data_IF_251977933748
#
_entry.id   IF_251977933748
#
_cell.length_a   1.000
_cell.length_b   1.000
_cell.length_c   1.000
_cell.angle_alpha   90.00
_cell.angle_beta   90.00
_cell.angle_gamma   90.00
#
_symmetry.space_group_name_H-M   'P 1'
#
loop_
_entity.id
_entity.type
_entity.pdbx_description
1 polymer ?
#
# COMPACT_ATOMS: atom_id res chain seq x y z
N UNK A 1 -1.46 -22.19 6.91
CA UNK A 1 -2.25 -21.41 5.78
C UNK A 1 -1.43 -21.14 4.44
N UNK A 2 -1.97 -21.90 3.83
CA UNK A 2 -1.37 -21.86 2.21
C UNK A 2 -1.84 -21.99 1.47
N UNK A 3 -2.70 -22.98 1.21
CA UNK A 3 -4.02 -23.21 -0.12
C UNK A 3 -4.64 -21.87 -0.90
N UNK A 4 -5.61 -20.94 0.39
CA UNK A 4 -5.93 -20.10 -0.71
C UNK A 4 -5.50 -19.01 -1.43
N UNK A 5 -4.36 -18.53 -0.68
CA UNK A 5 -3.47 -17.61 -1.52
C UNK A 5 -2.77 -17.97 -2.77
N UNK A 6 -2.20 -19.61 -2.65
CA UNK A 6 -1.74 -20.58 -3.86
C UNK A 6 -2.74 -20.01 -5.21
N UNK A 7 -4.58 -20.93 -4.34
CA UNK A 7 -5.52 -20.70 -5.54
C UNK A 7 -5.34 -19.44 -6.38
N UNK A 8 -5.52 -18.29 -5.07
CA UNK A 8 -5.97 -17.24 -5.62
C UNK A 8 -4.76 -16.67 -6.87
N UNK A 9 -3.54 -17.12 -6.64
CA UNK A 9 -1.99 -16.38 -7.66
C UNK A 9 -2.74 -17.31 -8.90
N UNK A 10 -2.95 -18.74 -8.94
CA UNK A 10 -3.60 -19.72 -9.95
C UNK A 10 -4.09 -19.04 -10.65
N UNK A 11 -5.43 -18.51 -9.86
CA UNK A 11 -6.50 -17.93 -10.77
C UNK A 11 -6.69 -16.82 -11.57
N UNK A 12 -5.91 -15.84 -10.82
CA UNK A 12 -5.33 -14.97 -11.33
C UNK A 12 -4.44 -14.53 -12.37
N UNK A 13 -3.30 -15.85 -12.28
CA UNK A 13 -2.42 -15.94 -13.74
C UNK A 13 -2.99 -16.10 -14.75
N UNK A 14 -4.20 -17.43 -14.23
CA UNK A 14 -5.08 -17.83 -15.67
C UNK A 14 -5.77 -16.29 -15.94
N UNK A 15 -6.40 -15.84 -15.70
CA UNK A 15 -7.43 -14.74 -15.82
C UNK A 15 -6.02 -13.42 -16.26
N UNK A 16 -4.82 -13.22 -16.29
CA UNK A 16 -4.55 -12.23 -17.07
C UNK A 16 -3.54 -13.41 -18.46
N UNK A 17 -3.52 -14.12 -17.86
CA UNK A 17 -3.39 -15.35 -19.53
C UNK A 17 -4.27 -15.18 -20.59
N UNK A 18 -5.43 -15.37 -20.37
CA UNK A 18 -6.85 -15.68 -20.93
C UNK A 18 -7.02 -14.23 -21.44
N UNK A 19 -6.98 -13.12 -20.47
CA UNK A 19 -6.92 -11.98 -21.22
C UNK A 19 -6.13 -11.28 -22.15
N UNK A 20 -4.75 -11.64 -21.87
CA UNK A 20 -3.88 -11.38 -22.69
C UNK A 20 -3.93 -11.83 -23.78
N UNK A 21 -4.27 -13.35 -24.45
CA UNK A 21 -4.58 -13.72 -25.52
C UNK A 21 -5.96 -13.20 -26.32
N UNK A 22 -7.12 -12.59 -25.45
CA UNK A 22 -8.32 -12.38 -25.93
C UNK A 22 -8.23 -11.00 -26.72
N UNK A 23 -7.76 -10.13 -25.35
CA UNK A 23 -7.74 -8.36 -25.12
C UNK A 23 -6.25 -7.75 -25.14
N UNK A 24 -5.63 -8.67 -25.40
CA UNK A 24 -4.20 -7.80 -25.44
C UNK A 24 -3.35 -7.77 -23.96
N UNK A 25 -1.96 -7.83 -24.04
CA UNK A 25 -1.17 -7.33 -22.88
C UNK A 25 -1.78 -5.65 -21.89
N UNK A 26 -1.54 -5.23 -22.85
CA UNK A 26 -2.35 -3.49 -22.59
C UNK A 26 -3.66 -2.85 -22.39
N UNK A 27 -4.65 -4.45 -22.64
CA UNK A 27 -6.10 -3.81 -22.51
C UNK A 27 -6.44 -3.57 -20.95
N UNK A 28 -7.21 -2.81 -20.18
CA UNK A 28 -7.52 -2.30 -19.04
C UNK A 28 -7.75 -3.04 -18.28
N UNK A 29 -8.89 -4.29 -18.55
CA UNK A 29 -8.98 -5.51 -18.02
C UNK A 29 -7.69 -6.66 -17.70
N UNK A 30 -6.67 -6.41 -18.39
CA UNK A 30 -5.47 -7.31 -18.30
C UNK A 30 -4.97 -6.52 -17.25
N UNK A 31 -4.48 -5.63 -17.65
CA UNK A 31 -3.95 -4.49 -16.68
C UNK A 31 -4.48 -4.79 -14.72
N UNK A 32 -5.82 -4.57 -15.09
CA UNK A 32 -6.25 -4.64 -13.63
C UNK A 32 -6.21 -6.22 -12.88
N UNK A 33 -5.99 -7.45 -13.74
CA UNK A 33 -5.41 -8.67 -13.09
C UNK A 33 -4.31 -8.83 -12.76
N UNK A 34 -3.65 -8.10 -14.11
CA UNK A 34 -2.09 -8.19 -13.71
C UNK A 34 -1.92 -7.44 -11.89
N UNK A 35 -2.40 -6.12 -12.00
CA UNK A 35 -2.53 -5.10 -10.44
C UNK A 35 -2.84 -6.14 -9.17
N UNK A 36 -4.82 -6.84 -9.28
CA UNK A 36 -4.94 -7.92 -8.49
C UNK A 36 -3.38 -9.00 -8.29
N UNK A 37 -3.05 -9.62 -9.53
CA UNK A 37 -1.69 -10.94 -9.16
C UNK A 37 -0.63 -10.16 -8.24
N UNK A 38 -0.19 -8.92 -8.15
CA UNK A 38 0.85 -8.46 -7.73
C UNK A 38 0.71 -8.13 -6.37
N UNK A 39 -0.39 -7.90 -5.61
CA UNK A 39 -1.29 -7.73 -3.78
C UNK A 39 -1.21 -9.63 -3.57
N UNK A 40 -1.02 -10.11 -4.42
CA UNK A 40 -0.99 -11.82 -3.92
C UNK A 40 0.58 -12.12 -4.28
N UNK A 41 1.37 -11.45 -4.86
CA UNK A 41 2.70 -11.92 -4.90
C UNK A 41 3.75 -11.20 -4.27
N UNK A 42 3.32 -11.46 -2.63
CA UNK A 42 4.14 -10.70 -1.43
C UNK A 42 4.87 -11.75 -1.05
N UNK A 43 6.52 -11.29 -1.16
CA UNK A 43 7.29 -12.19 -0.19
C UNK A 43 8.53 -12.19 -1.55
N UNK A 44 9.34 -13.24 -1.22
CA UNK A 44 10.72 -13.66 -1.44
C UNK A 44 10.40 -14.06 -3.46
N UNK A 45 9.06 -14.32 -3.43
CA UNK A 45 8.39 -14.00 -4.83
C UNK A 45 7.95 -13.10 -5.77
N UNK A 46 8.77 -11.78 -5.12
CA UNK A 46 8.29 -10.88 -6.02
C UNK A 46 9.47 -10.79 -6.55
N UNK A 47 9.48 -10.70 -8.19
CA UNK A 47 10.21 -10.82 -8.74
C UNK A 47 10.57 -9.34 -9.44
N UNK A 48 11.96 -8.59 -9.40
CA UNK A 48 11.97 -7.17 -9.74
C UNK A 48 11.68 -6.72 -10.75
N UNK A 49 11.04 -7.06 -11.43
CA UNK A 49 10.77 -7.03 -13.14
C UNK A 49 9.28 -6.82 -13.16
N UNK A 50 8.27 -7.53 -12.49
CA UNK A 50 7.01 -7.65 -12.66
C UNK A 50 6.09 -6.42 -12.32
N UNK A 51 6.68 -5.85 -11.20
CA UNK A 51 5.66 -4.75 -11.03
C UNK A 51 6.36 -3.24 -11.68
N UNK A 52 7.94 -2.71 -12.07
CA UNK A 52 8.28 -2.26 -12.70
C UNK A 52 7.28 -2.11 -14.44
N UNK A 53 7.72 -3.37 -15.27
CA UNK A 53 6.66 -3.68 -16.16
C UNK A 53 5.22 -3.47 -16.14
N UNK A 54 4.62 -3.88 -15.17
CA UNK A 54 3.21 -3.60 -14.79
C UNK A 54 2.51 -2.10 -14.85
N UNK A 55 4.00 -1.48 -14.02
CA UNK A 55 3.79 0.12 -14.52
C UNK A 55 4.00 0.50 -15.08
N UNK A 56 4.92 -0.07 -16.51
CA UNK A 56 5.31 0.92 -17.43
C UNK A 56 3.97 0.47 -18.47
N UNK A 57 3.72 -0.22 -18.36
CA UNK A 57 2.43 -1.00 -19.47
C UNK A 57 1.18 -0.20 -18.61
N UNK A 58 0.66 0.30 -17.65
CA UNK A 58 0.19 1.17 -17.18
C UNK A 58 -0.07 2.59 -17.63
N UNK A 59 0.94 3.22 -17.65
CA UNK A 59 1.76 3.96 -18.10
C UNK A 59 0.94 4.56 -19.53
N UNK A 60 1.57 3.74 -20.11
CA UNK A 60 1.56 3.82 -21.97
C UNK A 60 0.44 3.46 -22.28
N UNK A 61 -0.41 3.00 -21.59
CA UNK A 61 -1.83 2.10 -22.07
C UNK A 61 -2.92 3.44 -21.81
N UNK A 62 -2.86 3.87 -20.49
CA UNK A 62 -4.03 4.69 -19.67
C UNK A 62 -3.21 5.67 -19.00
N UNK A 63 -1.98 6.35 -18.75
CA UNK A 63 -1.70 7.20 -18.62
C UNK A 63 -1.36 7.36 -16.62
N UNK A 64 -0.54 8.08 -16.50
CA UNK A 64 0.56 7.75 -15.12
C UNK A 64 -0.99 8.33 -13.83
N UNK A 65 -1.45 8.86 -14.67
CA UNK A 65 -3.02 9.43 -13.29
C UNK A 65 -4.09 8.77 -13.60
N UNK A 66 -4.05 8.05 -14.19
CA UNK A 66 -5.32 7.04 -14.39
C UNK A 66 -5.44 6.54 -13.44
N UNK A 67 -7.05 5.51 -12.43
CA UNK A 67 -7.04 5.09 -11.59
C UNK A 67 -6.48 3.62 -11.71
N UNK A 68 -6.23 3.14 -12.58
CA UNK A 68 -5.76 1.64 -13.12
C UNK A 68 -4.12 1.64 -12.19
N UNK A 69 -3.54 2.76 -13.20
CA UNK A 69 -2.21 3.16 -12.64
C UNK A 69 -1.71 3.11 -11.52
N UNK A 70 -2.43 4.52 -10.96
CA UNK A 70 -2.45 4.47 -9.53
C UNK A 70 -2.79 3.61 -8.59
N UNK A 71 -3.75 2.63 -8.90
CA UNK A 71 -3.86 1.34 -8.08
C UNK A 71 -2.72 0.63 -8.52
N UNK A 72 -2.57 -0.26 -9.45
CA UNK A 72 -0.98 -0.51 -9.81
C UNK A 72 0.01 0.03 -8.67
N UNK A 73 0.57 0.69 -8.85
CA UNK A 73 1.42 1.69 -7.95
C UNK A 73 1.25 1.37 -6.83
N UNK A 74 -0.21 1.60 -5.79
CA UNK A 74 -0.14 1.33 -4.12
C UNK A 74 0.00 -0.29 -4.35
N UNK A 75 0.14 -0.86 -4.85
CA UNK A 75 -0.35 -2.68 -4.96
C UNK A 75 1.77 -2.91 -4.91
N UNK A 76 2.12 -2.10 -6.39
CA UNK A 76 3.24 -2.38 -5.99
C UNK A 76 4.31 -1.90 -4.64
N UNK A 77 4.29 -0.78 -4.39
CA UNK A 77 4.38 -0.27 -2.81
C UNK A 77 3.99 -1.16 -1.90
N UNK A 78 2.83 -1.81 -1.90
CA UNK A 78 2.34 -2.70 -0.80
C UNK A 78 3.28 -3.79 -0.92
N UNK A 79 3.38 -4.03 -2.18
CA UNK A 79 4.38 -5.86 -1.96
C UNK A 79 5.63 -5.49 -1.92
N UNK A 80 6.38 -4.20 -2.21
CA UNK A 80 7.89 -3.83 -1.60
C UNK A 80 8.05 -3.99 -0.30
N UNK A 81 6.87 -3.06 0.70
CA UNK A 81 7.12 -3.46 2.14
C UNK A 81 7.32 -4.38 2.36
N UNK A 82 5.83 -5.11 2.05
CA UNK A 82 5.88 -6.59 2.79
C UNK A 82 7.12 -7.40 2.23
N UNK A 83 7.83 -7.44 1.33
CA UNK A 83 9.16 -7.79 0.98
C UNK A 83 10.49 -7.33 1.48
N UNK A 84 10.28 -6.01 2.28
CA UNK A 84 11.67 -5.56 3.42
C UNK A 84 12.06 -4.77 2.43
N UNK A 85 10.97 -3.99 1.28
CA UNK A 85 12.03 -2.85 0.35
C UNK A 85 11.27 -1.26 0.36
N UNK A 86 11.32 -1.20 1.93
CA UNK A 86 10.63 -0.05 2.43
C UNK A 86 11.08 1.28 1.62
N UNK A 87 12.56 1.36 1.20
CA UNK A 87 13.21 2.71 0.90
C UNK A 87 12.46 2.62 -0.96
N UNK A 88 12.51 1.62 -1.40
CA UNK A 88 11.73 1.53 -2.98
C UNK A 88 10.28 1.78 -2.67
N UNK A 89 9.43 1.27 -1.83
CA UNK A 89 8.19 2.15 -1.79
C UNK A 89 7.87 3.06 -1.14
N UNK A 90 8.30 3.85 -0.46
CA UNK A 90 8.46 5.26 -0.13
C UNK A 90 8.12 6.08 -0.79
N UNK A 91 8.99 6.60 -2.53
CA UNK A 91 8.78 7.66 -3.10
C UNK A 91 7.45 6.92 -4.01
N UNK A 92 6.84 5.56 -3.83
CA UNK A 92 5.81 5.32 -4.85
C UNK A 92 4.80 5.80 -3.98
N UNK A 93 4.55 5.50 -2.96
CA UNK A 93 3.72 5.60 -1.86
C UNK A 93 3.03 6.94 -1.50
N UNK A 94 4.30 7.82 -1.60
CA UNK A 94 3.96 9.24 -1.34
C UNK A 94 3.74 9.93 -2.83
N UNK A 95 4.06 9.18 -4.03
CA UNK A 95 3.60 9.81 -5.52
C UNK A 95 1.89 9.62 -5.13
N UNK A 96 1.79 8.85 -5.29
CA UNK A 96 0.16 8.02 -4.97
C UNK A 96 -0.77 8.58 -4.29
N UNK A 97 -0.63 8.78 -2.82
CA UNK A 97 -1.11 9.27 -1.93
C UNK A 97 -1.61 10.67 -2.88
N UNK A 98 -0.22 10.96 -2.60
CA UNK A 98 -0.76 12.65 -3.81
C UNK A 98 -1.27 12.50 -5.23
N UNK A 99 -1.71 11.57 -5.44
CA UNK A 99 -2.39 11.65 -6.80
C UNK A 99 -3.93 11.98 -6.86
N UNK A 100 -4.41 10.57 -5.53
CA UNK A 100 -5.63 10.83 -5.19
C UNK A 100 -5.73 11.27 -4.21
N UNK A 101 -5.05 12.29 -3.59
CA UNK A 101 -5.57 13.57 -2.80
C UNK A 101 -5.79 14.29 -3.83
N UNK A 102 -5.55 14.94 -4.70
CA UNK A 102 -5.58 15.57 -6.03
C UNK A 102 -6.94 14.84 -6.79
N UNK A 103 -7.33 13.61 -7.09
CA UNK A 103 -8.19 13.22 -7.71
C UNK A 103 -9.63 13.13 -6.68
N UNK A 104 -9.60 12.77 -5.74
CA UNK A 104 -10.33 11.79 -4.97
C UNK A 104 -10.85 12.71 -3.63
N UNK A 105 -10.16 14.33 -3.39
CA UNK A 105 -9.69 14.67 -1.78
C UNK A 105 -9.14 13.85 -0.88
N UNK A 106 -8.74 14.20 0.45
CA UNK A 106 -7.93 13.65 1.59
C UNK A 106 -9.17 12.59 2.39
N UNK A 107 -9.76 12.39 2.12
CA UNK A 107 -10.99 11.97 3.24
C UNK A 107 -11.38 10.86 2.36
N UNK A 108 -11.23 10.50 0.67
CA UNK A 108 -11.59 9.12 0.06
C UNK A 108 -10.92 8.49 0.76
N UNK A 109 -11.70 6.88 0.49
CA UNK A 109 -10.97 5.52 1.26
C UNK A 109 -10.03 5.15 0.53
N UNK A 110 -9.53 5.70 -0.78
CA UNK A 110 -8.78 5.33 -1.61
C UNK A 110 -7.70 5.94 -1.29
N UNK A 111 -7.34 7.72 -0.56
CA UNK A 111 -6.38 8.04 -0.33
C UNK A 111 -6.04 8.03 1.07
N UNK A 112 -6.92 7.67 1.81
CA UNK A 112 -7.04 6.70 3.25
C UNK A 112 -5.97 5.90 3.55
N UNK A 113 -6.37 4.77 2.44
CA UNK A 113 -5.35 3.24 2.09
C UNK A 113 -4.30 3.61 1.92
N UNK A 114 -3.76 4.47 0.54
CA UNK A 114 -2.60 5.11 0.33
C UNK A 114 -1.85 5.66 1.96
N UNK A 115 -2.26 6.64 2.68
CA UNK A 115 -2.13 7.07 3.84
C UNK A 115 -1.10 6.39 5.13
N UNK A 116 -2.74 4.83 5.02
CA UNK A 116 -2.45 4.19 5.90
C UNK A 116 -1.14 3.52 5.25
N UNK A 117 -0.99 3.22 4.22
CA UNK A 117 0.25 2.31 3.83
C UNK A 117 1.62 3.09 3.77
N UNK A 118 1.36 4.38 3.67
CA UNK A 118 2.87 5.31 3.93
C UNK A 118 3.12 5.36 5.31
N UNK A 119 2.14 5.48 6.51
CA UNK A 119 2.34 5.60 7.67
C UNK A 119 3.16 4.13 7.83
N UNK A 120 2.77 2.76 7.57
CA UNK A 120 3.65 2.06 7.52
C UNK A 120 5.05 1.41 7.34
N UNK A 121 4.78 2.37 6.22
CA UNK A 121 6.64 2.44 5.47
C UNK A 121 7.57 2.72 6.19
N UNK A 122 7.22 4.52 6.71
CA UNK A 122 7.53 5.55 7.61
C UNK A 122 8.11 4.72 9.11
N UNK A 123 7.19 3.83 9.64
CA UNK A 123 7.90 3.25 10.97
C UNK A 123 8.82 2.31 10.67
N UNK A 124 8.75 1.43 9.67
CA UNK A 124 9.41 0.28 9.55
C UNK A 124 11.05 0.92 9.24
N UNK A 125 11.28 2.08 8.41
CA UNK A 125 12.38 2.99 8.42
C UNK A 125 12.89 4.13 9.39
N UNK A 126 12.09 3.83 10.80
CA UNK A 126 12.66 4.67 11.61
C UNK A 126 12.06 6.28 11.67
N UNK A 127 11.25 6.67 10.58
CA UNK A 127 10.72 7.97 10.56
C UNK A 127 9.49 7.98 11.20
N UNK A 128 9.43 7.45 12.56
CA UNK A 128 8.59 7.17 13.62
C UNK A 128 7.30 8.44 13.58
N UNK A 129 7.31 9.67 14.02
CA UNK A 129 6.84 11.37 13.71
C UNK A 129 6.25 11.49 12.75
N UNK A 130 6.56 11.61 11.31
CA UNK A 130 6.26 11.16 10.14
C UNK A 130 4.59 10.31 9.93
N UNK A 131 5.11 8.77 10.75
CA UNK A 131 4.72 7.91 10.80
C UNK A 131 3.38 8.01 11.29
N UNK A 132 3.12 8.84 12.69
CA UNK A 132 2.08 8.59 13.72
C UNK A 132 0.70 9.61 13.11
N UNK A 133 1.55 10.96 12.26
CA UNK A 133 0.84 12.19 11.39
C UNK A 133 -0.01 11.65 10.78
N UNK A 134 0.60 10.31 9.59
CA UNK A 134 0.15 10.02 8.31
C UNK A 134 -1.25 8.98 9.37
N UNK A 135 -1.23 8.65 10.59
CA UNK A 135 -1.86 7.69 10.72
C UNK A 135 -2.99 8.17 11.66
N UNK A 136 -3.03 9.34 12.09
CA UNK A 136 -3.50 10.23 12.82
C UNK A 136 -4.48 11.04 12.26
N UNK A 137 -4.00 11.37 11.12
CA UNK A 137 -4.89 11.95 9.92
C UNK A 137 -5.84 10.89 9.03
N UNK A 138 -5.72 9.63 9.06
CA UNK A 138 -6.12 9.00 8.57
C UNK A 138 -7.30 8.07 9.58
N UNK A 139 -7.21 8.17 11.05
CA UNK A 139 -8.07 7.76 12.13
C UNK A 139 -8.82 9.11 12.47
N UNK A 140 -8.69 10.13 12.35
CA UNK A 140 -9.39 11.21 12.77
C UNK A 140 -10.67 11.57 10.85
N UNK A 141 -9.58 11.18 9.60
CA UNK A 141 -10.50 11.17 8.72
C UNK A 141 -11.74 10.58 8.24
N UNK A 142 -11.31 9.14 8.79
CA UNK A 142 -12.24 7.91 9.26
C UNK A 142 -13.60 8.38 9.98
N UNK A 143 -13.00 8.76 11.18
CA UNK A 143 -14.16 9.17 12.39
C UNK A 143 -14.93 10.83 12.28
N UNK A 144 -14.23 11.27 11.02
CA UNK A 144 -15.63 12.75 10.22
C UNK A 144 -16.35 11.91 8.97
N UNK A 145 -16.08 10.74 8.34
CA UNK A 145 -16.71 10.77 7.24
C UNK A 145 -17.62 8.96 8.05
N UNK A 146 -17.16 8.00 8.65
CA UNK A 146 -17.90 6.71 8.82
C UNK A 146 -18.61 7.09 10.12
N UNK A 147 -17.96 8.33 11.18
CA UNK A 147 -18.34 8.09 12.63
C UNK A 147 -17.82 7.40 13.30
N UNK A 148 -17.64 7.70 14.58
CA UNK A 148 -16.52 6.77 15.63
C UNK A 148 -16.61 5.39 16.23
N UNK A 149 -17.55 4.99 16.07
CA UNK A 149 -18.43 3.77 16.15
C UNK A 149 -18.15 2.86 15.17
N UNK A 150 -17.69 3.59 13.79
CA UNK A 150 -17.31 2.36 12.93
C UNK A 150 -16.23 1.41 12.61
N UNK A 151 -16.71 0.30 12.35
CA UNK A 151 -15.52 -0.67 12.59
C UNK A 151 -14.00 -0.29 12.30
N UNK A 152 -13.83 0.51 10.77
CA UNK A 152 -12.96 1.04 10.44
C UNK A 152 -12.49 2.20 10.81
N UNK A 153 -12.79 2.76 11.37
CA UNK A 153 -12.39 3.99 12.75
C UNK A 153 -11.34 3.06 13.33
N UNK A 154 -12.30 2.28 14.38
CA UNK A 154 -11.79 1.40 15.73
C UNK A 154 -10.46 0.72 15.03
N UNK A 155 -10.26 0.30 13.54
CA UNK A 155 -9.18 -0.26 13.95
C UNK A 155 -7.74 0.78 13.38
N UNK A 156 -8.28 2.13 13.05
CA UNK A 156 -7.15 3.04 12.66
C UNK A 156 -7.03 3.72 13.81
N UNK A 157 -7.73 4.25 15.06
CA UNK A 157 -7.46 4.20 16.64
C UNK A 157 -6.24 3.52 16.85
N UNK A 158 -6.76 2.04 16.50
CA UNK A 158 -5.96 0.92 17.27
C UNK A 158 -4.38 1.41 16.21
N UNK A 159 -4.44 0.96 14.88
CA UNK A 159 -3.30 1.34 14.28
C UNK A 159 -2.39 2.02 15.02
N UNK A 160 -3.19 3.72 15.07
CA UNK A 160 -2.49 4.60 15.74
C UNK A 160 -1.52 4.81 17.27
N UNK A 161 -2.58 4.53 17.86
CA UNK A 161 -1.86 3.52 19.45
C UNK A 161 -0.29 2.92 19.46
N UNK A 162 -1.05 1.87 18.47
CA UNK A 162 0.20 1.22 18.31
C UNK A 162 1.62 1.83 17.49
N UNK A 163 1.01 2.49 17.14
CA UNK A 163 2.40 3.58 16.57
C UNK A 163 3.15 4.05 17.35
N UNK A 164 2.45 5.06 18.16
CA UNK A 164 2.81 5.74 19.11
C UNK A 164 3.37 4.82 20.40
N UNK A 165 2.99 3.53 20.70
CA UNK A 165 3.82 2.79 21.54
C UNK A 165 5.03 2.44 20.99
N UNK A 166 5.20 2.20 19.96
CA UNK A 166 6.17 1.79 19.28
C UNK A 166 7.46 3.29 19.47
N UNK A 167 7.02 4.24 19.00
CA UNK A 167 7.56 5.79 19.31
C UNK A 167 8.05 5.83 20.59
N UNK A 168 7.66 5.72 21.74
CA UNK A 168 7.84 5.49 23.65
C UNK A 168 9.11 4.35 24.14
N UNK A 169 8.40 3.37 23.22
CA UNK A 169 9.24 1.84 23.58
C UNK A 169 10.54 2.38 22.64
N UNK A 170 10.72 3.27 21.79
CA UNK A 170 12.14 3.60 20.89
C UNK A 170 12.59 4.60 21.96
N UNK A 171 11.50 5.69 22.08
CA UNK A 171 12.43 6.93 23.16
C UNK A 171 12.97 6.16 24.66
N UNK A 172 12.31 5.08 25.34
CA UNK A 172 12.41 4.63 26.51
C UNK A 172 13.88 3.46 26.50
N UNK A 173 13.91 3.35 25.36
CA UNK A 173 15.66 2.11 24.88
C UNK A 173 16.54 2.86 24.57
N UNK A 174 16.48 4.34 24.02
CA UNK A 174 17.37 4.91 23.97
C UNK A 174 17.59 6.01 25.41
N UNK A 175 16.66 6.14 26.26
CA UNK A 175 17.12 6.91 27.45
C UNK A 175 17.63 5.93 28.62
N UNK A 176 17.90 4.72 28.41
CA UNK A 176 18.06 3.87 29.59
C UNK A 176 19.98 4.28 29.40
N UNK A 177 20.69 4.80 30.29
CA UNK A 177 22.08 5.01 30.27
C UNK A 177 22.29 3.71 31.11
N UNK A 178 23.99 3.10 30.22
CA UNK A 178 24.76 2.18 30.44
C UNK A 178 24.98 2.09 32.33
N UNK A 179 24.16 1.09 32.74
CA UNK A 179 24.09 1.61 34.34
C UNK A 179 25.13 0.10 34.55
N UNK A 180 26.70 0.84 35.13
CA UNK A 180 27.56 -0.07 35.59
C UNK A 180 27.67 -1.17 36.24
#
# INVERSE_FOLDING_TARGET
MGRPRAEAVSLLRRAVEGRTATLGAAHPSTLIARTYLLEFMVGPELDPVTGPELLADCRTAVGPGHPITLAAELNYAFALIVSGQQHRALPLVRGVVAAFERRYGPDHPKTLAGRSLLSRALGEIGLSDEAVAQAEGVADARARVLGPEHPWTAWSWERLAQRRRAVRAGQEGEDEPDRP
#
